data_IF_442068196452
#
_entry.id   IF_442068196452
#
_cell.length_a   1.000
_cell.length_b   1.000
_cell.length_c   1.000
_cell.angle_alpha   90.00
_cell.angle_beta   90.00
_cell.angle_gamma   90.00
#
_symmetry.space_group_name_H-M   'P 1'
#
loop_
_entity.id
_entity.type
_entity.pdbx_description
1 polymer ?
#
# COMPACT_ATOMS: atom_id res chain seq x y z
N UNK A 1 -16.19 34.37 -99.30
CA UNK A 1 -15.30 34.82 -97.78
C UNK A 1 -16.50 34.89 -96.36
N UNK A 2 -17.50 33.68 -96.62
CA UNK A 2 -18.67 33.54 -95.23
C UNK A 2 -18.46 32.43 -95.02
N UNK A 3 -16.98 31.84 -94.85
CA UNK A 3 -16.94 30.46 -94.09
C UNK A 3 -16.06 30.42 -92.51
N UNK A 4 -15.39 31.82 -92.36
CA UNK A 4 -15.01 31.82 -90.85
C UNK A 4 -15.52 32.48 -89.84
N UNK A 5 -16.64 32.98 -89.89
CA UNK A 5 -17.55 33.75 -89.45
C UNK A 5 -18.65 32.55 -88.57
N UNK A 6 -19.01 31.66 -89.65
CA UNK A 6 -19.51 30.49 -89.47
C UNK A 6 -19.36 29.49 -88.39
N UNK A 7 -17.78 28.94 -88.74
CA UNK A 7 -17.10 27.95 -87.97
C UNK A 7 -16.62 28.31 -86.31
N UNK A 8 -16.45 30.20 -86.42
CA UNK A 8 -16.23 30.66 -84.89
C UNK A 8 -17.68 30.59 -84.07
N UNK A 9 -18.62 30.97 -84.81
CA UNK A 9 -19.78 30.64 -83.77
C UNK A 9 -19.92 29.65 -83.42
N UNK A 10 -19.91 28.71 -84.30
CA UNK A 10 -20.30 27.29 -84.07
C UNK A 10 -19.28 26.63 -82.77
N UNK A 11 -18.50 27.08 -82.77
CA UNK A 11 -16.88 26.61 -81.74
C UNK A 11 -17.37 27.33 -80.31
N UNK A 12 -17.66 28.41 -80.44
CA UNK A 12 -18.15 29.28 -79.46
C UNK A 12 -19.46 28.71 -78.84
N UNK A 13 -20.36 28.52 -79.51
CA UNK A 13 -21.60 28.06 -79.03
C UNK A 13 -21.03 26.11 -78.72
N UNK A 14 -20.31 25.24 -79.22
CA UNK A 14 -20.14 24.24 -78.27
C UNK A 14 -19.57 24.57 -77.17
N UNK A 15 -18.41 25.38 -77.27
CA UNK A 15 -18.02 25.69 -76.21
C UNK A 15 -18.85 26.18 -74.71
N UNK A 16 -20.04 26.70 -75.08
CA UNK A 16 -20.85 27.23 -74.42
C UNK A 16 -21.86 26.38 -73.85
N UNK A 17 -22.39 25.06 -75.13
CA UNK A 17 -22.50 23.39 -73.87
C UNK A 17 -22.20 23.16 -73.81
N UNK A 18 -20.40 22.66 -73.98
CA UNK A 18 -19.76 22.39 -73.05
C UNK A 18 -19.68 22.56 -71.48
N UNK A 19 -19.44 23.90 -71.63
CA UNK A 19 -19.27 24.46 -70.10
C UNK A 19 -20.42 24.93 -69.42
N UNK A 20 -21.90 24.94 -70.00
CA UNK A 20 -23.31 24.47 -69.52
C UNK A 20 -23.70 23.26 -69.44
N UNK A 21 -22.78 22.18 -69.72
CA UNK A 21 -23.15 20.52 -69.44
C UNK A 21 -21.83 20.11 -68.33
N UNK A 22 -20.95 21.02 -68.27
CA UNK A 22 -20.08 20.52 -66.76
C UNK A 22 -20.98 21.48 -65.79
N UNK A 23 -21.52 22.19 -65.88
CA UNK A 23 -21.94 23.26 -64.80
C UNK A 23 -23.08 22.50 -64.04
N UNK A 24 -23.54 21.47 -64.92
CA UNK A 24 -24.56 20.76 -64.62
C UNK A 24 -24.67 19.79 -63.82
N UNK A 25 -23.32 19.00 -64.16
CA UNK A 25 -22.48 17.98 -63.69
C UNK A 25 -21.43 18.36 -62.53
N UNK A 26 -22.78 18.46 -61.47
CA UNK A 26 -22.37 18.62 -59.93
C UNK A 26 -22.39 16.86 -59.75
N UNK A 27 -21.20 15.97 -59.49
CA UNK A 27 -21.74 14.59 -59.07
C UNK A 27 -21.91 14.75 -58.14
N UNK A 28 -22.98 14.15 -57.57
CA UNK A 28 -23.34 13.21 -56.24
C UNK A 28 -22.39 13.38 -55.43
N UNK A 29 -22.20 14.05 -54.21
CA UNK A 29 -21.40 13.73 -53.23
C UNK A 29 -21.48 13.29 -51.71
N UNK A 30 -20.83 11.84 -51.79
CA UNK A 30 -21.29 10.93 -51.12
C UNK A 30 -20.72 11.90 -49.47
N UNK A 31 -21.57 12.11 -48.45
CA UNK A 31 -21.47 12.06 -46.64
C UNK A 31 -20.78 10.56 -45.87
N UNK A 32 -20.07 10.84 -45.79
CA UNK A 32 -19.54 10.12 -44.22
C UNK A 32 -19.35 10.63 -43.04
N UNK A 33 -20.30 10.61 -42.12
CA UNK A 33 -19.42 10.79 -40.65
C UNK A 33 -19.02 9.69 -40.01
N UNK A 34 -17.61 9.53 -39.29
CA UNK A 34 -17.18 8.70 -38.39
C UNK A 34 -15.68 8.71 -37.74
N UNK A 35 -15.79 8.21 -36.46
CA UNK A 35 -14.49 8.16 -36.10
C UNK A 35 -13.22 7.60 -36.37
N UNK A 36 -11.64 8.87 -36.53
CA UNK A 36 -10.34 8.37 -36.77
C UNK A 36 -10.31 7.29 -36.39
N UNK A 37 -10.00 5.91 -36.82
CA UNK A 37 -9.46 4.92 -36.21
C UNK A 37 -8.10 4.26 -36.42
N UNK A 38 -7.71 4.91 -37.37
CA UNK A 38 -6.19 4.51 -38.31
C UNK A 38 -5.98 6.08 -39.06
N UNK A 39 -4.68 6.20 -38.64
CA UNK A 39 -4.00 7.33 -39.25
C UNK A 39 -2.71 7.22 -39.27
N UNK A 40 -1.84 7.10 -40.24
CA UNK A 40 -0.52 7.04 -40.79
C UNK A 40 -0.14 7.60 -41.81
N UNK A 41 0.71 8.52 -42.26
CA UNK A 41 1.11 9.23 -43.19
C UNK A 41 0.11 9.78 -44.00
N UNK A 42 -0.54 9.76 -44.78
CA UNK A 42 -1.75 10.83 -45.49
C UNK A 42 -2.65 10.04 -45.87
N UNK A 43 -2.67 8.57 -45.15
CA UNK A 43 -4.01 7.69 -45.01
C UNK A 43 -4.26 7.69 -43.86
N UNK A 44 -5.85 7.97 -43.63
CA UNK A 44 -6.48 7.39 -42.38
C UNK A 44 -7.80 6.95 -42.93
N UNK A 45 -8.08 6.21 -41.86
CA UNK A 45 -9.68 5.31 -42.14
C UNK A 45 -10.66 5.79 -40.84
N UNK A 46 -11.78 5.80 -41.25
CA UNK A 46 -13.02 6.85 -40.50
C UNK A 46 -14.01 5.13 -40.63
N UNK A 47 -14.31 5.34 -39.32
CA UNK A 47 -15.55 3.89 -38.76
C UNK A 47 -16.52 4.73 -38.17
N UNK A 48 -17.81 4.34 -37.80
CA UNK A 48 -18.82 4.43 -37.20
C UNK A 48 -19.78 3.34 -36.77
N UNK A 49 -18.98 2.48 -36.32
CA UNK A 49 -19.67 1.39 -35.47
C UNK A 49 -20.14 0.34 -36.90
N UNK A 50 -20.51 0.77 -37.85
CA UNK A 50 -20.73 -0.26 -38.86
C UNK A 50 -19.68 -0.38 -40.16
N UNK A 51 -19.59 0.54 -41.27
CA UNK A 51 -19.15 0.98 -42.21
C UNK A 51 -17.79 1.74 -41.43
N UNK A 52 -16.67 1.20 -42.32
CA UNK A 52 -15.19 1.56 -42.50
C UNK A 52 -14.87 2.54 -43.78
N UNK A 53 -14.23 3.42 -43.84
CA UNK A 53 -14.18 4.48 -44.99
C UNK A 53 -12.43 4.36 -44.57
N UNK A 54 -12.02 4.37 -45.91
CA UNK A 54 -10.44 5.11 -45.77
C UNK A 54 -10.24 6.25 -46.99
N UNK A 55 -9.65 7.21 -46.29
CA UNK A 55 -8.70 8.11 -47.11
C UNK A 55 -7.60 8.90 -47.19
N UNK A 56 -7.31 9.73 -48.16
CA UNK A 56 -5.90 10.31 -48.79
C UNK A 56 -5.88 11.26 -47.75
N UNK A 57 -5.71 11.45 -46.87
CA UNK A 57 -5.67 12.76 -46.01
C UNK A 57 -5.04 12.51 -44.61
N UNK A 58 -4.52 13.19 -44.05
CA UNK A 58 -3.79 12.18 -42.46
C UNK A 58 -5.30 13.13 -41.46
N UNK A 59 -5.67 12.15 -40.76
CA UNK A 59 -6.78 12.80 -39.76
C UNK A 59 -5.97 12.53 -38.62
N UNK A 60 -6.43 13.47 -37.36
CA UNK A 60 -5.99 12.97 -35.79
C UNK A 60 -7.18 11.78 -35.06
N UNK A 61 -6.32 10.92 -34.89
CA UNK A 61 -6.85 9.63 -34.18
C UNK A 61 -7.71 10.06 -33.13
N UNK A 62 -8.99 9.49 -32.92
CA UNK A 62 -9.98 9.31 -31.73
C UNK A 62 -10.67 10.65 -31.62
N UNK A 63 -10.85 11.79 -33.10
CA UNK A 63 -11.27 12.65 -33.56
C UNK A 63 -12.65 12.12 -34.35
N UNK A 64 -14.00 12.58 -34.28
CA UNK A 64 -14.90 12.47 -35.26
C UNK A 64 -14.95 13.49 -36.64
N UNK A 65 -15.28 12.74 -38.09
CA UNK A 65 -15.18 13.89 -39.10
C UNK A 65 -16.44 13.68 -39.82
N UNK A 66 -16.88 14.62 -40.52
CA UNK A 66 -17.48 14.18 -41.23
C UNK A 66 -16.77 14.86 -42.82
N UNK A 67 -17.01 14.04 -43.84
CA UNK A 67 -15.94 13.86 -45.13
C UNK A 67 -17.46 14.24 -46.33
N UNK A 68 -17.09 14.81 -47.26
CA UNK A 68 -18.01 15.07 -48.84
C UNK A 68 -16.69 14.57 -49.55
N UNK A 69 -17.17 13.75 -50.73
CA UNK A 69 -16.70 13.46 -51.41
C UNK A 69 -17.16 12.34 -52.32
N UNK A 70 -16.03 11.67 -53.32
CA UNK A 70 -16.99 10.01 -53.76
C UNK A 70 -16.71 9.32 -53.61
N UNK A 71 -17.74 8.26 -52.90
CA UNK A 71 -17.25 7.15 -52.26
C UNK A 71 -16.71 6.21 -53.49
N UNK A 72 -16.07 5.14 -53.45
CA UNK A 72 -15.49 4.11 -54.49
C UNK A 72 -15.56 2.66 -53.59
N UNK A 73 -16.35 1.94 -54.20
CA UNK A 73 -15.55 0.45 -53.47
C UNK A 73 -13.95 0.11 -54.28
N UNK A 74 -13.03 -0.43 -53.58
CA UNK A 74 -11.94 -0.89 -54.10
C UNK A 74 -11.57 -2.20 -53.44
N UNK A 75 -10.55 -2.80 -53.74
CA UNK A 75 -10.28 -4.29 -53.46
C UNK A 75 -9.66 -4.19 -52.31
N UNK A 76 -9.52 -3.11 -51.45
CA UNK A 76 -9.25 -3.09 -50.38
C UNK A 76 -10.51 -2.69 -48.95
N UNK A 77 -11.17 -2.14 -50.07
CA UNK A 77 -12.46 -1.82 -49.29
C UNK A 77 -13.39 -0.63 -49.74
N UNK A 78 -14.03 0.25 -49.30
CA UNK A 78 -14.11 1.99 -49.39
C UNK A 78 -13.24 2.88 -48.75
N UNK A 79 -13.57 3.58 -50.06
CA UNK A 79 -12.17 4.59 -50.39
C UNK A 79 -12.89 5.78 -50.71
N UNK A 80 -13.05 6.97 -49.93
CA UNK A 80 -13.44 8.24 -50.17
C UNK A 80 -12.05 9.55 -51.11
N UNK A 81 -12.81 9.91 -52.35
CA UNK A 81 -11.94 10.60 -53.11
C UNK A 81 -12.43 12.18 -52.36
N UNK A 82 -11.74 12.67 -51.08
CA UNK A 82 -12.50 13.66 -50.12
C UNK A 82 -12.58 14.88 -51.12
N UNK A 83 -13.37 15.71 -51.58
CA UNK A 83 -13.31 17.18 -51.57
C UNK A 83 -13.52 17.96 -49.63
N UNK A 84 -13.77 17.76 -48.96
CA UNK A 84 -14.30 18.22 -47.84
C UNK A 84 -14.43 17.54 -46.76
N UNK A 85 -13.11 17.90 -45.45
CA UNK A 85 -13.26 17.16 -44.05
C UNK A 85 -13.66 18.76 -43.38
N UNK A 86 -14.50 18.23 -42.39
CA UNK A 86 -14.38 18.42 -41.61
C UNK A 86 -15.02 18.20 -39.82
N UNK A 87 -14.14 18.59 -38.38
CA UNK A 87 -14.46 17.97 -37.50
C UNK A 87 -15.58 17.99 -36.90
N UNK A 88 -16.63 16.47 -36.42
CA UNK A 88 -17.77 16.48 -36.56
C UNK A 88 -17.75 15.88 -34.93
N UNK A 89 -19.12 16.10 -34.16
CA UNK A 89 -19.75 15.25 -33.28
C UNK A 89 -19.71 13.66 -33.88
N UNK A 90 -19.68 12.95 -32.65
CA UNK A 90 -20.51 11.10 -33.49
C UNK A 90 -21.69 11.49 -33.12
N UNK A 91 -22.40 11.52 -34.55
CA UNK A 91 -23.81 11.09 -34.60
C UNK A 91 -24.19 9.92 -35.09
N UNK A 92 -23.43 8.87 -34.63
CA UNK A 92 -23.01 7.38 -34.80
C UNK A 92 -23.52 7.29 -33.69
N UNK A 93 -23.96 6.18 -33.59
CA UNK A 93 -24.40 4.87 -31.99
C UNK A 93 -23.18 4.83 -31.40
N UNK A 94 -22.61 5.44 -30.14
CA UNK A 94 -21.41 4.98 -29.21
C UNK A 94 -21.52 3.72 -28.53
N UNK A 95 -20.52 2.61 -28.22
CA UNK A 95 -20.63 1.93 -26.91
C UNK A 95 -20.23 2.13 -25.73
N UNK A 96 -21.11 2.45 -24.47
CA UNK A 96 -20.64 2.68 -23.32
C UNK A 96 -20.16 1.76 -22.61
N UNK A 97 -19.15 1.69 -22.15
CA UNK A 97 -18.20 1.10 -20.88
C UNK A 97 -18.06 1.31 -20.29
N UNK A 98 -18.36 0.64 -18.83
CA UNK A 98 -17.63 1.15 -17.00
C UNK A 98 -16.43 0.47 -16.67
N UNK A 99 -15.63 0.57 -16.49
CA UNK A 99 -14.54 0.08 -15.87
C UNK A 99 -13.20 1.20 -14.96
N UNK A 100 -12.15 0.61 -14.66
CA UNK A 100 -11.54 1.33 -13.68
C UNK A 100 -9.98 0.97 -14.91
N UNK A 101 -9.95 2.65 -14.78
CA UNK A 101 -8.66 3.14 -15.70
C UNK A 101 -7.45 2.07 -15.25
N UNK A 102 -6.65 1.34 -16.10
CA UNK A 102 -5.24 1.34 -15.74
C UNK A 102 -4.09 1.25 -16.63
N UNK A 103 -3.17 1.38 -16.00
CA UNK A 103 -1.73 1.07 -16.82
C UNK A 103 -0.49 0.21 -16.58
N UNK A 104 -0.39 -0.62 -17.42
CA UNK A 104 0.52 -0.94 -17.13
C UNK A 104 2.15 -1.54 -18.24
N UNK A 105 1.57 -2.42 -19.30
CA UNK A 105 2.01 -2.17 -20.59
C UNK A 105 1.04 -1.94 -21.40
N UNK A 106 0.92 -0.36 -21.58
CA UNK A 106 -0.59 0.16 -22.65
C UNK A 106 -1.73 0.52 -22.00
N UNK A 107 -2.56 1.50 -22.21
CA UNK A 107 -3.76 1.59 -21.52
C UNK A 107 -4.91 0.79 -21.57
N UNK A 108 -5.23 0.16 -20.80
CA UNK A 108 -6.56 -0.49 -20.42
C UNK A 108 -7.50 -0.20 -19.41
N UNK A 109 -8.61 -1.12 -19.73
CA UNK A 109 -10.12 -0.68 -18.73
C UNK A 109 -9.90 -1.89 -18.21
N UNK A 110 -9.90 -2.31 -16.72
CA UNK A 110 -9.98 -3.06 -15.79
C UNK A 110 -11.79 -3.55 -15.72
N UNK A 111 -12.19 -4.07 -16.80
CA UNK A 111 -13.52 -5.02 -16.84
C UNK A 111 -13.59 -6.43 -16.31
N UNK A 112 -15.00 -7.34 -16.20
CA UNK A 112 -14.44 -8.58 -16.07
C UNK A 112 -13.41 -9.23 -16.74
N UNK A 113 -13.30 -8.69 -18.16
CA UNK A 113 -12.67 -8.72 -19.45
C UNK A 113 -11.88 -7.36 -19.34
N UNK A 114 -10.55 -7.57 -19.79
CA UNK A 114 -9.50 -6.27 -20.03
C UNK A 114 -10.24 -5.81 -21.70
N UNK A 115 -10.66 -4.38 -21.64
CA UNK A 115 -10.30 -3.85 -22.78
C UNK A 115 -9.38 -2.99 -23.25
N UNK A 116 -8.51 -3.03 -23.87
CA UNK A 116 -7.54 -2.45 -24.43
C UNK A 116 -7.91 -0.96 -25.30
N UNK A 117 -7.18 0.19 -24.64
CA UNK A 117 -7.85 1.53 -25.04
C UNK A 117 -6.40 1.85 -26.44
N UNK A 118 -7.32 2.55 -27.35
CA UNK A 118 -6.35 2.79 -28.42
C UNK A 118 -4.81 3.92 -27.82
N UNK A 119 -5.47 5.04 -27.15
CA UNK A 119 -4.44 5.68 -26.33
C UNK A 119 -4.95 5.86 -24.93
N UNK A 120 -3.92 6.39 -24.10
CA UNK A 120 -4.21 6.79 -22.97
C UNK A 120 -5.01 7.77 -22.49
N UNK A 121 -5.81 7.44 -21.68
CA UNK A 121 -7.14 8.66 -20.82
C UNK A 121 -6.32 9.50 -20.14
N UNK A 122 -6.73 10.47 -20.23
CA UNK A 122 -6.76 11.87 -19.32
C UNK A 122 -7.26 11.47 -17.51
N UNK A 123 -7.38 10.52 -17.29
CA UNK A 123 -7.89 9.47 -15.46
C UNK A 123 -6.86 9.08 -14.91
N UNK A 124 -7.28 9.17 -13.61
CA UNK A 124 -6.41 9.02 -12.55
C UNK A 124 -6.21 7.44 -13.06
N UNK A 125 -4.60 7.04 -12.67
CA UNK A 125 -4.71 5.34 -12.62
C UNK A 125 -5.54 4.60 -11.70
N UNK A 126 -6.16 4.20 -11.82
CA UNK A 126 -6.72 3.35 -10.92
C UNK A 126 -8.37 3.70 -10.59
N UNK A 127 -8.70 4.65 -11.34
CA UNK A 127 -9.95 5.05 -11.05
C UNK A 127 -11.24 4.88 -12.20
N UNK A 128 -12.34 4.62 -11.19
CA UNK A 128 -13.34 4.22 -11.96
C UNK A 128 -14.09 5.40 -13.59
N UNK A 129 -14.31 5.15 -14.57
CA UNK A 129 -14.44 6.00 -15.65
C UNK A 129 -15.49 5.82 -16.36
N UNK A 130 -16.28 6.10 -16.83
CA UNK A 130 -17.41 5.16 -17.66
C UNK A 130 -16.84 6.21 -19.01
N UNK A 131 -16.92 5.28 -20.33
CA UNK A 131 -16.14 5.64 -21.85
C UNK A 131 -17.52 5.44 -22.60
N UNK A 132 -17.60 6.55 -23.12
CA UNK A 132 -18.27 6.30 -24.75
C UNK A 132 -17.32 6.45 -25.90
N UNK A 133 -17.69 5.09 -26.74
CA UNK A 133 -16.87 5.26 -28.11
C UNK A 133 -16.91 3.92 -28.95
N UNK A 134 -16.26 3.60 -29.87
CA UNK A 134 -16.25 2.59 -30.16
C UNK A 134 -15.26 1.31 -30.45
N UNK A 135 -15.24 0.22 -30.51
CA UNK A 135 -14.54 -0.67 -30.55
C UNK A 135 -13.99 -0.92 -32.62
N UNK A 136 -13.20 -1.10 -32.78
CA UNK A 136 -12.36 -1.18 -33.90
C UNK A 136 -11.24 -2.09 -33.50
N UNK A 137 -11.17 -3.37 -34.40
CA UNK A 137 -10.04 -4.47 -34.12
C UNK A 137 -10.74 -4.80 -32.67
N UNK A 138 -9.17 -4.88 -32.34
CA UNK A 138 -8.74 -5.00 -30.81
C UNK A 138 -8.85 -3.52 -29.22
N UNK A 139 -9.17 -2.98 -30.19
CA UNK A 139 -9.28 -1.61 -29.52
C UNK A 139 -10.33 -1.07 -29.39
N UNK A 140 -10.92 -0.32 -28.28
CA UNK A 140 -11.74 0.43 -28.32
C UNK A 140 -11.20 2.34 -28.39
N UNK A 141 -12.26 2.89 -28.75
CA UNK A 141 -11.46 4.27 -29.30
C UNK A 141 -12.62 5.53 -28.56
N UNK A 142 -12.09 5.40 -27.39
CA UNK A 142 -12.86 6.38 -26.51
C UNK A 142 -13.34 8.23 -27.30
N UNK A 143 -14.20 8.42 -27.24
CA UNK A 143 -14.81 9.62 -27.40
C UNK A 143 -15.23 10.96 -26.23
N UNK A 144 -15.98 10.35 -25.34
CA UNK A 144 -16.43 11.00 -24.10
C UNK A 144 -15.64 9.85 -23.03
N UNK A 145 -14.88 10.72 -22.09
CA UNK A 145 -14.48 10.36 -20.48
C UNK A 145 -14.84 10.46 -19.76
N UNK A 146 -15.79 10.14 -18.55
CA UNK A 146 -16.22 10.78 -17.43
C UNK A 146 -15.73 9.43 -16.08
N UNK A 147 -15.02 10.48 -15.29
CA UNK A 147 -14.12 9.95 -14.29
C UNK A 147 -15.12 10.20 -12.70
N UNK A 148 -15.54 9.03 -12.67
CA UNK A 148 -16.20 8.61 -11.16
C UNK A 148 -15.59 8.40 -10.05
N UNK A 149 -14.23 8.75 -10.33
CA UNK A 149 -13.31 8.29 -9.06
C UNK A 149 -13.02 7.18 -8.45
N UNK A 150 -12.39 6.54 -7.32
CA UNK A 150 -12.10 5.44 -6.93
C UNK A 150 -12.88 4.53 -6.44
N UNK A 151 -12.95 3.09 -6.57
CA UNK A 151 -14.00 2.38 -5.26
C UNK A 151 -13.97 2.65 -3.95
N UNK A 152 -14.72 2.86 -3.47
CA UNK A 152 -14.95 3.04 -2.02
C UNK A 152 -14.74 1.77 -0.93
N UNK A 153 -14.73 0.16 -1.78
CA UNK A 153 -14.77 -0.78 -1.03
C UNK A 153 -13.27 -1.88 -1.76
N UNK A 154 -12.48 -2.48 -1.73
CA UNK A 154 -11.97 -3.47 -2.64
C UNK A 154 -12.67 -4.55 -2.95
N UNK A 155 -12.83 -4.17 -4.29
CA UNK A 155 -12.97 -5.80 -5.07
C UNK A 155 -12.37 -6.66 -6.13
N UNK A 156 -12.95 -7.99 -5.96
CA UNK A 156 -11.70 -8.50 -6.61
C UNK A 156 -11.29 -8.29 -8.31
N UNK A 157 -10.32 -8.09 -8.50
CA UNK A 157 -9.88 -7.73 -9.71
C UNK A 157 -9.91 -6.71 -10.16
N UNK A 158 -9.88 -5.64 -9.31
CA UNK A 158 -10.27 -3.95 -9.40
C UNK A 158 -9.46 -3.70 -8.70
N UNK A 159 -8.93 -2.24 -9.04
CA UNK A 159 -7.58 -1.63 -8.25
C UNK A 159 -8.38 -0.86 -7.31
N UNK A 160 -7.47 -0.84 -6.29
CA UNK A 160 -8.17 -0.35 -5.01
C UNK A 160 -6.75 0.94 -4.53
N UNK A 161 -7.21 2.30 -3.79
CA UNK A 161 -6.25 2.97 -3.37
C UNK A 161 -6.51 2.46 -1.56
N UNK A 162 -5.16 1.92 -1.26
CA UNK A 162 -4.70 1.74 0.21
C UNK A 162 -4.16 2.84 0.53
N UNK A 163 -5.01 2.91 2.09
CA UNK A 163 -3.72 4.21 2.62
C UNK A 163 -3.91 3.76 3.96
N UNK A 164 -2.86 3.52 5.06
CA UNK A 164 -2.98 2.67 5.79
C UNK A 164 -1.19 2.38 6.41
N UNK A 165 -0.78 2.07 7.66
CA UNK A 165 0.45 1.74 8.60
C UNK A 165 1.02 0.65 8.28
N UNK A 166 2.48 0.50 7.90
CA UNK A 166 3.11 -1.04 7.72
C UNK A 166 2.92 -1.49 9.33
N UNK A 167 2.34 -2.77 9.15
CA UNK A 167 2.42 -3.72 10.76
C UNK A 167 4.14 -3.99 10.81
N UNK A 168 3.60 -5.21 9.77
CA UNK A 168 4.87 -6.02 9.32
C UNK A 168 5.98 -5.68 7.67
N UNK A 169 7.31 -5.98 7.92
CA UNK A 169 7.70 -5.84 6.64
C UNK A 169 7.47 -7.17 5.89
N UNK A 170 8.62 -7.20 4.54
CA UNK A 170 8.35 -8.60 3.69
C UNK A 170 7.58 -7.95 2.28
N UNK A 171 7.38 -9.37 1.98
CA UNK A 171 6.78 -9.19 0.58
C UNK A 171 5.86 -10.65 0.54
N UNK A 172 4.46 -10.74 0.69
CA UNK A 172 3.80 -9.29 0.78
C UNK A 172 4.17 -8.50 2.25
N UNK A 173 4.06 -7.39 2.24
CA UNK A 173 3.99 -6.09 3.90
C UNK A 173 2.67 -6.66 4.36
N UNK A 174 2.35 -6.30 5.08
CA UNK A 174 1.18 -6.28 5.78
C UNK A 174 0.70 -4.43 6.23
N UNK A 175 -0.45 -4.29 6.02
CA UNK A 175 -0.58 -2.49 6.16
C UNK A 175 -1.96 -2.70 6.38
N UNK A 176 -2.24 -1.94 7.81
CA UNK A 176 -3.17 -1.72 8.30
C UNK A 176 -3.94 -0.46 8.34
N UNK A 177 -5.48 -0.40 7.39
CA UNK A 177 -6.07 0.76 6.87
C UNK A 177 -7.20 1.57 8.14
N UNK A 178 -6.97 0.64 9.40
CA UNK A 178 -8.08 1.48 10.53
C UNK A 178 -8.97 0.25 10.94
N UNK A 179 -9.01 -0.61 10.22
CA UNK A 179 -10.21 -1.79 9.75
C UNK A 179 -9.77 -2.99 9.73
N UNK A 180 -8.60 -3.41 8.87
CA UNK A 180 -8.67 -4.51 8.31
C UNK A 180 -7.01 -4.32 7.86
N UNK A 181 -6.60 -5.88 7.80
CA UNK A 181 -5.04 -5.87 7.42
C UNK A 181 -5.22 -6.33 6.02
N UNK A 182 -4.53 -5.70 4.56
CA UNK A 182 -3.98 -5.86 3.84
C UNK A 182 -2.72 -6.65 3.65
N UNK A 183 -2.74 -7.37 2.71
CA UNK A 183 -1.43 -8.14 2.00
C UNK A 183 -1.07 -7.65 1.13
N UNK A 184 0.38 -6.50 1.13
CA UNK A 184 0.77 -6.02 0.35
C UNK A 184 1.49 -6.54 -0.81
N UNK A 185 1.36 -6.95 -1.74
CA UNK A 185 2.71 -7.62 -2.70
C UNK A 185 3.13 -6.25 -3.91
N UNK A 186 4.63 -6.02 -2.83
CA UNK A 186 5.47 -4.97 -4.08
C UNK A 186 6.08 -5.55 -4.71
N UNK A 187 6.53 -4.44 -6.02
CA UNK A 187 7.36 -4.70 -6.77
C UNK A 187 9.05 -5.19 -5.79
N UNK A 188 9.66 -5.98 -7.27
CA UNK A 188 10.95 -6.55 -6.79
C UNK A 188 11.61 -4.75 -6.41
N UNK A 189 12.67 -5.91 -5.38
CA UNK A 189 13.71 -4.20 -5.02
C UNK A 189 12.75 -3.59 -3.61
N UNK A 190 11.65 -3.41 -3.84
CA UNK A 190 10.88 -2.31 -3.06
C UNK A 190 10.72 -3.28 -1.23
N UNK A 191 10.93 -2.46 -0.51
CA UNK A 191 10.08 -2.77 0.58
C UNK A 191 9.82 -1.35 1.47
N UNK A 192 9.16 -2.22 2.21
CA UNK A 192 8.33 -1.26 3.36
C UNK A 192 9.07 -0.90 4.77
N UNK A 193 9.16 -0.38 5.78
CA UNK A 193 9.68 -0.14 6.94
C UNK A 193 8.44 -0.39 7.85
N UNK A 194 8.15 -0.85 9.14
CA UNK A 194 7.00 -0.64 10.01
C UNK A 194 7.07 0.58 10.52
N UNK A 195 5.30 0.72 10.56
CA UNK A 195 5.36 2.05 11.29
C UNK A 195 5.35 3.24 10.57
N UNK A 196 5.37 3.04 9.19
CA UNK A 196 5.48 4.02 7.90
C UNK A 196 3.97 4.20 7.68
N UNK A 197 3.46 5.45 7.67
CA UNK A 197 1.75 5.70 6.76
C UNK A 197 2.41 5.48 5.04
N UNK A 198 1.96 4.85 4.37
CA UNK A 198 1.74 4.81 3.49
C UNK A 198 0.18 4.86 2.31
N UNK A 199 0.54 5.70 1.03
CA UNK A 199 -1.01 5.59 0.13
C UNK A 199 -0.22 4.13 -1.20
N UNK A 200 -0.90 2.89 -1.24
CA UNK A 200 -0.16 2.47 -1.89
C UNK A 200 -1.87 1.67 -3.27
N UNK A 201 -1.19 2.23 -4.50
CA UNK A 201 -2.47 1.60 -5.37
C UNK A 201 -1.68 0.03 -6.05
N UNK A 202 -2.99 -0.88 -5.94
CA UNK A 202 -2.42 -2.24 -6.78
C UNK A 202 -3.83 -2.64 -6.83
N UNK A 203 -3.85 -4.04 -7.64
CA UNK A 203 -5.19 -5.12 -8.12
C UNK A 203 -5.05 -5.91 -6.92
N UNK A 204 -6.75 -5.66 -6.24
CA UNK A 204 -7.25 -6.20 -5.37
C UNK A 204 -7.41 -7.71 -5.97
N UNK A 205 -6.84 -8.88 -4.74
CA UNK A 205 -7.36 -10.15 -4.71
C UNK A 205 -7.75 -10.47 -3.53
N UNK A 206 -9.32 -10.99 -3.92
CA UNK A 206 -9.71 -11.62 -2.56
C UNK A 206 -9.73 -12.80 -1.90
N UNK A 207 -9.26 -13.22 -1.25
CA UNK A 207 -8.91 -14.49 -0.48
C UNK A 207 -9.92 -14.89 0.57
N UNK A 208 -9.27 -15.44 1.80
CA UNK A 208 -9.38 -15.29 3.11
C UNK A 208 -8.60 -14.09 3.59
N UNK A 209 -7.83 -13.54 3.02
CA UNK A 209 -7.35 -12.60 3.31
C UNK A 209 -7.50 -11.25 1.91
N UNK A 210 -7.59 -9.75 2.34
CA UNK A 210 -7.66 -8.79 0.71
C UNK A 210 -6.31 -8.59 0.66
N UNK A 211 -6.00 -9.35 -0.66
CA UNK A 211 -4.38 -9.24 -0.93
C UNK A 211 -4.58 -8.76 -2.13
N UNK A 212 -3.11 -7.20 -1.98
CA UNK A 212 -3.27 -5.98 -3.08
C UNK A 212 -1.42 -6.22 -3.63
N UNK A 213 -2.08 -6.44 -4.89
CA UNK A 213 -0.67 -6.55 -6.38
C UNK A 213 -0.24 -5.22 -6.82
N UNK A 214 0.73 -4.68 -6.51
CA UNK A 214 1.36 -3.41 -6.63
C UNK A 214 1.78 -3.88 -8.17
N UNK A 215 1.73 -2.52 -9.09
CA UNK A 215 2.40 -3.17 -10.00
C UNK A 215 3.46 -2.27 -10.56
N UNK A 216 3.92 -0.84 -10.31
CA UNK A 216 5.03 0.26 -10.00
C UNK A 216 5.40 0.26 -8.78
N UNK A 217 6.69 1.00 -8.72
CA UNK A 217 7.37 2.05 -7.85
C UNK A 217 6.34 3.10 -7.38
N UNK A 218 5.91 3.76 -8.37
CA UNK A 218 4.78 4.76 -8.30
C UNK A 218 3.90 4.70 -7.67
N UNK A 219 3.59 3.71 -7.71
CA UNK A 219 2.06 3.15 -7.26
C UNK A 219 2.20 3.17 -5.83
N UNK A 220 3.51 3.93 -5.40
CA UNK A 220 3.64 3.29 -3.46
C UNK A 220 4.01 5.07 -3.28
N UNK A 221 3.17 5.18 -2.21
CA UNK A 221 3.91 6.65 -1.72
C UNK A 221 3.96 6.54 -0.34
N UNK A 222 5.11 7.05 0.21
CA UNK A 222 5.62 7.27 1.73
C UNK A 222 4.95 8.52 2.09
N UNK A 223 3.89 7.92 2.88
CA UNK A 223 3.58 9.94 3.42
C UNK A 223 3.76 10.00 4.58
N UNK A 224 4.67 9.29 5.00
CA UNK A 224 5.62 9.60 6.70
C UNK A 224 5.74 8.57 7.55
N UNK A 225 5.79 9.09 9.06
CA UNK A 225 5.52 8.29 10.31
C UNK A 225 4.32 8.07 10.84
N UNK A 226 3.39 6.82 11.52
CA UNK A 226 2.36 7.12 11.85
C UNK A 226 2.23 7.27 13.12
N UNK A 227 0.88 8.05 13.67
CA UNK A 227 0.56 9.31 14.46
C UNK A 227 1.47 8.60 15.70
N UNK A 228 1.98 9.70 16.25
CA UNK A 228 2.89 9.29 17.99
C UNK A 228 1.37 9.29 18.97
N UNK A 229 1.22 8.41 19.90
CA UNK A 229 0.12 8.46 20.90
C UNK A 229 1.10 8.02 22.44
N UNK A 230 0.58 8.80 23.27
CA UNK A 230 0.96 7.58 24.91
C UNK A 230 0.20 6.27 24.98
N UNK A 231 1.24 5.36 25.42
CA UNK A 231 0.42 3.53 25.31
C UNK A 231 -0.44 3.26 25.73
N UNK A 232 -1.56 4.08 26.81
CA UNK A 232 -3.05 4.26 26.90
C UNK A 232 -4.17 4.48 26.01
N UNK A 233 -3.19 5.39 24.84
CA UNK A 233 -4.24 5.71 23.82
C UNK A 233 -4.10 5.29 22.45
N UNK A 234 -2.55 4.87 22.28
CA UNK A 234 -2.22 4.32 21.18
C UNK A 234 -3.50 2.82 20.42
N UNK A 235 -3.39 3.05 19.39
CA UNK A 235 -4.14 2.13 18.64
C UNK A 235 -3.56 1.04 17.73
N UNK A 236 -3.56 0.27 16.89
CA UNK A 236 -3.25 -0.22 16.17
C UNK A 236 -3.00 0.64 14.70
N UNK A 237 -1.72 0.79 14.70
CA UNK A 237 -0.74 1.31 13.69
C UNK A 237 -0.34 2.79 14.28
N UNK A 238 -0.60 2.59 15.00
CA UNK A 238 0.15 3.80 16.14
C UNK A 238 1.24 3.83 16.41
N UNK A 239 2.19 4.78 16.50
CA UNK A 239 3.55 4.76 17.99
C UNK A 239 3.18 5.10 18.89
N UNK A 240 3.05 3.91 19.97
CA UNK A 240 3.05 4.18 21.09
C UNK A 240 4.13 4.46 21.93
N UNK A 241 4.13 5.81 22.63
CA UNK A 241 5.37 6.05 23.62
C UNK A 241 4.92 5.67 24.78
N UNK A 242 6.01 5.79 25.57
CA UNK A 242 6.00 5.38 27.36
C UNK A 242 7.43 5.23 27.59
N UNK A 243 7.17 5.13 29.52
CA UNK A 243 8.75 4.65 29.81
C UNK A 243 8.03 3.44 30.84
N UNK A 244 8.85 2.44 30.85
CA UNK A 244 8.27 1.22 31.65
C UNK A 244 9.43 0.19 32.40
N UNK A 245 8.92 -0.28 33.44
CA UNK A 245 10.19 -1.21 34.16
C UNK A 245 10.25 -2.42 33.04
N UNK A 246 11.32 -2.99 33.38
CA UNK A 246 11.01 -4.62 32.59
C UNK A 246 10.91 -5.78 33.28
N UNK A 247 9.92 -6.51 33.46
CA UNK A 247 9.42 -7.25 35.04
C UNK A 247 9.83 -8.66 34.09
N UNK A 248 9.76 -8.61 33.03
CA UNK A 248 10.16 -10.26 32.30
C UNK A 248 11.26 -9.65 30.82
N UNK A 249 12.47 -10.43 30.91
CA UNK A 249 13.24 -11.02 29.74
C UNK A 249 13.86 -12.04 28.74
N UNK A 250 13.00 -12.34 28.10
CA UNK A 250 13.57 -13.14 26.81
C UNK A 250 14.31 -12.86 25.87
N UNK A 251 15.07 -14.03 25.27
CA UNK A 251 16.15 -13.78 23.80
C UNK A 251 14.69 -13.33 22.84
N UNK A 252 13.26 -12.76 22.79
CA UNK A 252 12.33 -12.63 21.86
C UNK A 252 12.13 -11.21 22.32
N UNK A 253 11.64 -10.93 23.47
CA UNK A 253 10.48 -10.19 23.48
C UNK A 253 10.57 -9.79 25.32
N UNK A 254 10.13 -7.98 25.46
CA UNK A 254 10.56 -8.17 27.12
C UNK A 254 8.64 -7.65 27.11
N UNK A 255 8.27 -8.42 29.04
CA UNK A 255 7.48 -7.82 29.25
C UNK A 255 7.68 -6.57 29.72
N UNK A 256 6.58 -5.50 29.99
CA UNK A 256 6.70 -4.67 31.00
C UNK A 256 5.73 -4.24 31.97
N UNK A 257 5.76 -3.51 33.09
CA UNK A 257 4.87 -2.95 34.25
C UNK A 257 4.11 -2.42 33.81
N UNK A 258 3.63 -1.36 32.95
CA UNK A 258 2.70 -0.78 32.36
C UNK A 258 1.52 -1.16 31.34
N UNK A 259 1.61 -2.24 30.90
CA UNK A 259 1.30 -3.46 30.13
C UNK A 259 1.69 -4.35 29.75
N UNK A 260 0.21 -5.31 29.28
CA UNK A 260 0.06 -6.77 28.94
C UNK A 260 0.76 -7.05 27.50
N UNK A 261 1.29 -6.13 26.96
CA UNK A 261 1.55 -5.88 25.44
C UNK A 261 3.00 -6.83 25.49
N UNK A 262 3.37 -7.72 24.88
CA UNK A 262 4.84 -7.87 24.38
C UNK A 262 5.69 -6.58 23.58
N UNK A 263 6.43 -6.56 24.23
CA UNK A 263 7.80 -5.45 23.37
C UNK A 263 9.21 -6.36 22.80
N UNK A 264 8.34 -6.46 21.64
CA UNK A 264 9.73 -7.14 20.75
C UNK A 264 10.73 -6.08 19.68
N UNK A 265 11.51 -6.85 19.70
CA UNK A 265 12.67 -5.93 18.62
C UNK A 265 13.52 -5.20 19.31
N UNK A 266 14.00 -5.19 20.86
CA UNK A 266 14.33 -4.47 21.85
C UNK A 266 14.94 -6.04 23.10
N UNK A 267 16.17 -5.21 23.74
CA UNK A 267 16.67 -6.31 24.44
C UNK A 267 17.18 -5.25 25.71
N UNK A 268 16.59 -5.88 26.65
CA UNK A 268 17.30 -5.00 27.72
C UNK A 268 16.94 -6.44 29.65
N UNK A 269 17.65 -5.74 31.13
CA UNK A 269 17.68 -6.85 31.89
C UNK A 269 16.23 -6.37 32.58
N UNK A 270 16.54 -7.34 33.55
CA UNK A 270 15.11 -7.34 34.73
C UNK A 270 15.84 -6.35 35.51
N UNK A 271 14.29 -5.27 35.71
CA UNK A 271 14.82 -4.09 36.58
C UNK A 271 15.14 -3.26 35.61
N UNK A 272 15.61 -3.06 34.43
CA UNK A 272 15.79 -1.71 33.55
C UNK A 272 14.57 -1.04 33.45
N UNK A 273 14.58 0.67 33.09
CA UNK A 273 13.84 1.37 32.89
C UNK A 273 13.58 1.84 31.23
N UNK A 274 12.88 1.22 30.62
CA UNK A 274 13.12 1.48 29.27
C UNK A 274 12.25 2.22 29.00
N UNK A 275 12.69 3.72 28.09
CA UNK A 275 11.40 4.32 26.98
C UNK A 275 11.64 3.76 26.19
N UNK A 276 10.48 3.71 25.22
CA UNK A 276 10.27 3.50 24.00
C UNK A 276 9.38 3.91 23.02
N UNK A 277 9.34 3.98 21.75
CA UNK A 277 8.67 4.39 20.48
C UNK A 277 8.28 2.98 19.95
N UNK A 278 7.06 2.70 19.82
CA UNK A 278 6.67 1.14 19.67
C UNK A 278 6.05 1.26 18.48
N UNK A 279 5.82 0.42 17.62
CA UNK A 279 4.39 -0.02 16.75
C UNK A 279 3.29 -0.32 17.44
N UNK A 280 2.66 -0.33 17.53
CA UNK A 280 1.19 -1.04 18.25
C UNK A 280 0.18 -1.73 17.21
N UNK A 281 0.71 -3.09 17.43
CA UNK A 281 0.23 -4.53 16.44
C UNK A 281 -0.71 -4.59 17.39
N UNK A 282 -2.12 -5.67 16.61
CA UNK A 282 -2.83 -6.48 17.45
C UNK A 282 -3.05 -6.70 19.23
N UNK A 283 -1.56 -7.46 19.17
CA UNK A 283 -1.04 -8.16 20.28
C UNK A 283 0.00 -8.18 20.87
N UNK A 284 0.80 -7.17 20.31
CA UNK A 284 2.51 -6.84 20.59
C UNK A 284 2.71 -5.28 20.41
N UNK A 285 3.81 -5.13 20.73
CA UNK A 285 4.46 -3.43 20.40
C UNK A 285 5.74 -4.14 19.66
N UNK A 286 5.78 -3.59 18.52
CA UNK A 286 7.29 -3.83 18.12
C UNK A 286 8.15 -2.47 18.28
N UNK A 287 9.14 -2.62 19.01
CA UNK A 287 10.36 -1.43 19.37
C UNK A 287 10.55 -0.91 17.92
N UNK A 288 10.76 0.55 17.95
CA UNK A 288 11.36 1.14 16.43
C UNK A 288 12.18 2.18 16.94
N UNK A 289 12.09 2.86 18.15
CA UNK A 289 13.30 3.33 19.16
C UNK A 289 12.87 3.09 20.65
N UNK A 290 14.08 2.45 21.18
CA UNK A 290 13.83 1.99 22.37
C UNK A 290 15.42 2.30 23.10
N UNK A 291 15.53 2.90 24.23
CA UNK A 291 16.82 2.78 25.47
C UNK A 291 16.61 2.64 26.46
N UNK A 292 17.42 1.98 26.95
CA UNK A 292 17.58 2.07 28.41
C UNK A 292 17.48 3.26 29.42
N UNK A 293 16.79 3.77 30.03
CA UNK A 293 17.09 5.52 30.42
C UNK A 293 17.56 5.11 32.31
N UNK A 294 16.94 3.94 32.86
CA UNK A 294 17.50 3.85 34.30
C UNK A 294 18.21 2.42 34.16
N UNK A 295 18.99 1.96 34.36
CA UNK A 295 19.54 0.98 34.54
C UNK A 295 19.06 0.50 36.07
N UNK A 296 18.84 -1.18 36.08
CA UNK A 296 18.61 -1.71 37.44
C UNK A 296 19.46 -1.53 38.46
N UNK A 297 20.64 -1.48 38.59
CA UNK A 297 21.49 -0.83 39.43
C UNK A 297 21.10 0.18 40.36
N UNK A 298 20.69 1.22 39.55
CA UNK A 298 20.02 2.56 40.10
C UNK A 298 18.58 2.74 41.25
N UNK A 299 17.52 1.23 40.77
CA UNK A 299 17.03 1.06 42.18
C UNK A 299 16.93 1.18 43.14
N UNK A 300 16.05 1.71 43.96
CA UNK A 300 16.39 1.58 45.60
C UNK A 300 16.52 0.57 46.09
N UNK A 301 16.97 0.30 47.17
CA UNK A 301 17.16 -0.99 48.56
C UNK A 301 15.53 -0.93 49.11
N UNK A 302 14.45 -2.75 48.52
CA UNK A 302 13.68 -1.98 48.69
C UNK A 302 13.17 -3.15 49.99
N UNK A 303 14.28 -3.87 50.65
CA UNK A 303 14.51 -4.70 51.54
C UNK A 303 13.35 -4.80 52.64
N UNK A 304 12.99 -3.49 52.79
CA UNK A 304 12.17 -3.41 54.48
C UNK A 304 10.56 -2.99 53.29
N UNK A 305 10.59 -2.91 52.37
CA UNK A 305 8.73 -2.67 51.87
C UNK A 305 8.74 -3.66 51.10
N UNK A 306 8.00 -4.82 51.66
CA UNK A 306 7.96 -5.41 51.57
C UNK A 306 6.00 -5.53 50.67
N UNK A 307 5.90 -5.78 49.79
CA UNK A 307 4.79 -5.57 48.68
C UNK A 307 4.41 -6.85 47.76
N UNK A 308 3.21 -8.10 47.81
CA UNK A 308 3.67 -9.10 47.54
C UNK A 308 3.21 -8.88 46.05
N UNK A 309 4.20 -9.54 45.61
CA UNK A 309 3.65 -9.58 43.77
C UNK A 309 4.50 -7.84 43.37
N UNK A 310 5.32 -7.21 43.87
CA UNK A 310 5.85 -5.91 43.25
C UNK A 310 7.18 -6.36 42.90
N UNK A 311 7.76 -5.95 42.18
CA UNK A 311 9.14 -6.12 41.58
C UNK A 311 9.74 -5.40 42.32
N UNK A 312 11.31 -5.50 42.76
CA UNK A 312 12.37 -4.48 43.27
C UNK A 312 13.59 -4.74 43.17
N UNK A 313 14.50 -4.18 43.72
CA UNK A 313 15.75 -4.59 43.72
C UNK A 313 16.05 -4.36 45.58
N UNK A 314 16.45 -5.79 46.26
CA UNK A 314 17.18 -6.21 47.51
C UNK A 314 18.14 -6.05 47.68
N UNK A 315 19.04 -5.33 48.47
CA UNK A 315 20.60 -4.99 48.82
C UNK A 315 21.12 -5.45 50.31
N UNK A 316 21.85 -6.67 50.55
CA UNK A 316 22.14 -6.81 52.26
C UNK A 316 22.92 -7.97 52.31
N UNK A 317 23.23 -8.36 53.77
CA UNK A 317 24.48 -9.85 53.69
C UNK A 317 22.97 -10.98 54.08
N UNK A 318 23.84 -12.15 53.86
CA UNK A 318 23.53 -12.89 54.05
C UNK A 318 23.57 -13.68 55.37
N UNK A 319 22.32 -13.65 56.25
CA UNK A 319 22.89 -14.28 57.78
C UNK A 319 22.77 -15.47 57.81
N UNK A 320 22.04 -15.98 57.20
CA UNK A 320 22.23 -17.54 57.13
C UNK A 320 21.44 -18.34 55.45
N UNK A 321 22.12 -19.30 55.55
CA UNK A 321 21.90 -20.32 54.08
C UNK A 321 21.53 -21.78 54.31
N UNK A 322 20.34 -22.16 53.97
CA UNK A 322 19.21 -23.72 54.18
C UNK A 322 19.40 -24.31 52.63
N UNK A 323 20.35 -24.97 52.57
CA UNK A 323 20.06 -25.56 51.17
C UNK A 323 19.38 -27.30 51.30
N UNK A 324 18.12 -27.93 51.17
CA UNK A 324 17.21 -28.87 50.93
C UNK A 324 18.08 -29.80 49.99
N UNK A 325 17.58 -30.78 50.27
CA UNK A 325 18.35 -32.34 50.01
C UNK A 325 17.49 -32.76 47.90
N UNK A 326 16.42 -31.17 48.02
CA UNK A 326 16.51 -31.42 46.40
C UNK A 326 16.86 -30.43 45.56
N UNK A 327 17.90 -29.59 45.80
CA UNK A 327 18.82 -28.18 45.55
C UNK A 327 17.84 -27.05 45.82
N UNK A 328 16.46 -27.03 46.17
CA UNK A 328 15.93 -25.78 46.19
C UNK A 328 16.81 -25.43 47.96
N UNK A 329 17.28 -23.80 47.68
CA UNK A 329 17.46 -23.18 49.03
C UNK A 329 17.19 -21.80 49.27
N UNK A 330 17.39 -21.38 50.40
CA UNK A 330 16.44 -20.25 50.99
C UNK A 330 17.88 -19.51 51.71
N UNK A 331 17.93 -18.00 51.80
CA UNK A 331 18.85 -17.29 52.01
C UNK A 331 18.29 -16.54 53.00
N UNK A 332 18.62 -15.91 54.27
CA UNK A 332 17.83 -15.16 54.57
C UNK A 332 18.87 -13.30 54.68
N UNK A 333 18.77 -12.72 53.60
CA UNK A 333 19.12 -11.45 53.61
C UNK A 333 18.75 -10.44 54.36
N UNK A 334 19.56 -9.61 54.64
CA UNK A 334 19.46 -8.68 55.80
C UNK A 334 20.48 -6.93 55.53
N UNK A 335 19.81 -6.16 55.42
CA UNK A 335 20.51 -4.44 55.75
C UNK A 335 20.88 -4.35 57.59
N UNK A 336 20.63 -5.03 58.49
CA UNK A 336 20.42 -5.07 59.83
C UNK A 336 19.22 -4.28 60.42
N UNK A 337 18.38 -3.76 59.36
CA UNK A 337 17.16 -3.23 60.32
C UNK A 337 15.78 -4.37 59.57
N UNK A 338 15.87 -4.94 58.47
CA UNK A 338 15.04 -5.65 57.83
C UNK A 338 15.46 -6.72 57.32
N UNK A 339 15.15 -8.14 57.30
CA UNK A 339 15.55 -9.34 56.39
C UNK A 339 13.79 -9.46 55.99
N UNK A 340 14.46 -10.42 54.25
CA UNK A 340 13.83 -11.09 53.70
C UNK A 340 14.50 -12.64 53.37
N UNK A 341 13.56 -13.44 53.20
CA UNK A 341 14.15 -14.80 52.63
C UNK A 341 14.11 -14.60 51.45
N UNK A 342 15.37 -14.66 50.75
CA UNK A 342 15.76 -14.94 49.16
C UNK A 342 15.28 -16.60 48.96
N UNK A 343 14.33 -16.90 48.11
CA UNK A 343 14.61 -18.31 47.10
C UNK A 343 15.51 -18.64 46.13
N UNK A 344 16.43 -19.76 46.51
CA UNK A 344 17.31 -20.17 45.58
C UNK A 344 16.80 -21.42 44.46
N UNK A 345 16.06 -21.42 43.85
CA UNK A 345 15.66 -22.28 43.05
C UNK A 345 17.03 -23.24 42.12
N UNK A 346 17.19 -24.43 42.68
CA UNK A 346 18.24 -25.25 41.77
C UNK A 346 19.07 -24.72 40.71
N UNK A 347 17.56 -24.48 39.54
CA UNK A 347 17.93 -23.67 38.35
C UNK A 347 17.93 -22.58 38.29
N UNK A 348 18.45 -21.72 39.04
CA UNK A 348 19.58 -20.67 39.46
C UNK A 348 20.91 -20.83 39.45
N UNK A 349 21.46 -22.00 40.23
CA UNK A 349 22.94 -22.31 39.68
C UNK A 349 24.05 -21.31 40.74
N UNK A 350 23.06 -20.70 41.37
CA UNK A 350 23.90 -19.67 42.38
C UNK A 350 24.04 -20.31 43.92
N UNK A 351 25.08 -20.25 44.84
CA UNK A 351 25.16 -20.96 46.18
C UNK A 351 25.49 -19.40 46.49
N UNK A 352 25.21 -19.43 47.74
CA UNK A 352 25.37 -18.39 48.85
C UNK A 352 26.03 -18.46 49.65
N UNK A 353 27.17 -18.07 50.69
CA UNK A 353 27.56 -17.51 51.56
C UNK A 353 27.39 -17.10 52.71
N UNK A 354 27.33 -17.53 53.95
CA UNK A 354 27.33 -16.53 55.36
C UNK A 354 28.06 -15.58 55.34
N UNK A 355 27.69 -14.08 55.46
CA UNK A 355 28.10 -12.79 55.46
C UNK A 355 28.72 -12.30 54.27
N UNK A 356 28.38 -12.90 52.95
CA UNK A 356 28.48 -12.35 51.80
C UNK A 356 27.39 -11.18 51.50
N UNK A 357 27.49 -9.93 50.77
CA UNK A 357 26.98 -9.16 50.08
C UNK A 357 26.20 -9.30 48.76
N UNK A 358 25.05 -9.54 48.68
CA UNK A 358 24.05 -10.19 47.73
C UNK A 358 22.96 -8.97 47.49
N UNK A 359 22.92 -8.57 46.16
CA UNK A 359 21.96 -8.16 45.62
C UNK A 359 21.18 -8.79 44.59
N UNK A 360 19.92 -8.86 45.15
CA UNK A 360 18.65 -9.24 43.86
C UNK A 360 17.75 -8.80 43.01
N UNK A 361 17.64 -8.80 42.11
CA UNK A 361 16.10 -8.22 41.12
C UNK A 361 15.13 -9.63 40.93
N UNK A 362 13.99 -8.86 41.49
CA UNK A 362 12.95 -9.94 41.32
C UNK A 362 11.66 -9.29 42.18
N UNK A 363 10.91 -10.49 42.44
CA UNK A 363 9.13 -10.02 43.36
C UNK A 363 9.36 -10.27 44.36
N UNK A 364 8.59 -9.53 45.34
CA UNK A 364 8.38 -10.15 46.47
C UNK A 364 6.72 -10.70 46.84
N UNK A 365 7.45 -12.38 47.37
CA UNK A 365 6.32 -13.34 47.61
C UNK A 365 6.25 -13.51 49.02
N UNK A 366 5.26 -14.93 48.89
CA UNK A 366 5.38 -15.42 50.46
C UNK A 366 5.93 -16.76 50.32
N UNK A 367 6.56 -17.24 51.34
CA UNK A 367 7.24 -18.64 51.95
C UNK A 367 6.64 -18.74 53.32
N UNK A 368 5.95 -19.31 53.79
CA UNK A 368 5.17 -20.15 54.51
C UNK A 368 4.80 -19.02 55.98
N UNK A 369 3.88 -18.31 54.86
CA UNK A 369 3.37 -16.82 55.47
C UNK A 369 4.31 -15.75 55.95
N UNK A 370 5.87 -16.30 55.13
CA UNK A 370 6.46 -15.19 55.66
C UNK A 370 7.15 -14.40 54.46
N UNK A 371 7.46 -12.67 54.60
CA UNK A 371 8.29 -12.47 53.71
C UNK A 371 9.53 -13.05 52.90
N UNK A 372 9.38 -13.48 51.54
CA UNK A 372 10.11 -13.92 51.04
C UNK A 372 10.58 -13.57 49.57
N UNK A 373 11.52 -13.80 48.90
CA UNK A 373 12.36 -12.78 47.61
C UNK A 373 12.40 -13.73 46.25
N UNK A 374 11.90 -13.85 45.35
CA UNK A 374 11.53 -14.69 44.13
C UNK A 374 12.42 -13.77 42.99
N UNK A 375 14.06 -15.14 42.56
CA UNK A 375 14.27 -14.23 41.02
C UNK A 375 14.51 -15.31 40.23
N UNK A 376 14.37 -14.76 38.94
CA UNK A 376 14.01 -15.88 37.99
C UNK A 376 14.97 -16.36 37.07
N UNK A 377 16.31 -15.87 37.01
CA UNK A 377 17.40 -15.92 36.56
C UNK A 377 18.48 -15.73 37.23
N UNK A 378 19.54 -16.73 37.36
CA UNK A 378 21.26 -16.53 37.81
C UNK A 378 21.83 -15.01 37.49
N UNK A 379 21.66 -14.21 36.52
CA UNK A 379 21.96 -13.49 36.25
C UNK A 379 21.54 -12.39 37.37
N UNK A 380 20.09 -12.29 37.48
CA UNK A 380 19.48 -11.52 38.26
C UNK A 380 19.63 -11.07 39.69
N UNK A 381 21.10 -11.92 40.11
CA UNK A 381 21.20 -12.22 41.39
C UNK A 381 22.93 -12.48 41.27
N UNK A 382 23.11 -10.80 42.06
CA UNK A 382 24.68 -10.52 42.01
C UNK A 382 25.32 -10.83 43.54
N UNK A 383 26.51 -11.75 43.39
CA UNK A 383 26.59 -11.95 44.78
C UNK A 383 28.54 -11.68 44.75
N UNK A 384 29.25 -11.31 45.87
CA UNK A 384 30.12 -10.86 46.40
C UNK A 384 31.09 -10.40 44.87
N UNK A 385 32.01 -10.43 44.16
CA UNK A 385 32.56 -10.03 42.91
C UNK A 385 31.95 -10.10 41.58
N UNK A 386 31.14 -11.02 41.74
CA UNK A 386 30.21 -11.33 40.41
C UNK A 386 28.99 -10.41 40.20
N UNK A 387 28.74 -9.70 39.36
CA UNK A 387 27.46 -9.07 38.78
C UNK A 387 26.94 -9.37 37.08
#
# INVERSE_FOLDING_TARGET
>A
MVQKRLFVVVLLSSLLFVSLALSRYSPEKDSFTGLCVYSSGSISVLYNGTVTVALGKSLELGKAYTVQGRLRATNRGLWMDVSSVVPANATFPLEIIEGAYWYSNGPVLLTPSRVRLAYPLNASKGSLVRLEGLTYGSKFYPVNVEELGYLKEPRNGMPYPLEGVVLYPGNPATVWNGSEEFRVYLPHGLSLRPGLRVKVLGVVRLYSTITLYVNSGDDVNVLGSAEEKPLNLAEIGDIATGECLVIKSTSRYLKLDCTDLKLYGFSARVGDTVRFEALRRKSSLLCLNCSVVKPREELPNDICSFNEGSFSRISGKVAWVKVYRNGFGIANVTNGTCSVLLKLPSRLGVSLTENESVTAYGFFTTYRGKPAFEVQSGEDLCSGKHC
#
